data_IF_244759972878
#
_entry.id   IF_244759972878
#
_cell.length_a   1.000
_cell.length_b   1.000
_cell.length_c   1.000
_cell.angle_alpha   90.00
_cell.angle_beta   90.00
_cell.angle_gamma   90.00
#
_symmetry.space_group_name_H-M   'P 1'
#
loop_
_entity.id
_entity.type
_entity.pdbx_description
1 polymer ?
#
# COMPACT_ATOMS: atom_id res chain seq x y z
N UNK A 1 26.13 -11.06 3.57
CA UNK A 1 24.82 -11.29 3.70
C UNK A 1 23.90 -12.29 4.23
N UNK A 2 23.74 -13.23 3.61
CA UNK A 2 23.02 -14.20 5.09
C UNK A 2 23.25 -14.50 6.34
N UNK A 3 24.21 -14.33 6.81
CA UNK A 3 24.36 -14.29 8.12
C UNK A 3 24.46 -12.61 8.87
N UNK A 4 24.09 -11.47 8.06
CA UNK A 4 23.67 -10.62 9.07
C UNK A 4 22.07 -10.54 9.14
N UNK A 5 21.59 -11.67 8.19
CA UNK A 5 19.83 -11.46 8.20
C UNK A 5 19.25 -12.35 9.49
N UNK A 6 20.44 -13.69 9.37
CA UNK A 6 20.00 -14.34 10.59
C UNK A 6 20.32 -14.00 11.56
N UNK A 7 21.22 -13.02 11.99
CA UNK A 7 21.80 -12.27 13.59
C UNK A 7 20.46 -11.24 13.68
N UNK A 8 19.24 -10.53 12.92
CA UNK A 8 18.63 -9.76 12.78
C UNK A 8 17.27 -10.73 12.90
N UNK A 9 17.46 -12.26 12.96
CA UNK A 9 16.34 -12.33 13.29
C UNK A 9 15.42 -12.75 14.45
N UNK A 10 15.17 -11.69 14.98
CA UNK A 10 14.87 -12.03 16.79
C UNK A 10 13.15 -12.43 16.37
N UNK A 11 12.79 -13.37 17.55
CA UNK A 11 11.91 -13.58 17.79
C UNK A 11 10.54 -13.19 18.24
N UNK A 12 9.44 -12.78 17.92
CA UNK A 12 8.52 -12.22 19.23
C UNK A 12 7.53 -13.29 19.65
N UNK A 13 6.67 -12.65 20.67
CA UNK A 13 5.34 -13.83 20.23
C UNK A 13 4.92 -12.95 19.58
N UNK A 14 4.10 -13.23 18.42
CA UNK A 14 3.48 -12.81 17.95
C UNK A 14 1.77 -11.58 18.78
N UNK A 15 2.06 -10.31 18.67
CA UNK A 15 1.07 -9.50 19.21
C UNK A 15 -0.74 -10.01 18.89
N UNK A 16 -1.67 -9.78 19.53
CA UNK A 16 -3.27 -10.05 19.37
C UNK A 16 -3.35 -8.76 18.45
N UNK A 17 -4.03 -9.43 17.07
CA UNK A 17 -4.92 -7.68 16.89
C UNK A 17 -5.44 -7.11 17.88
N UNK A 18 -5.63 -5.99 17.71
CA UNK A 18 -6.36 -4.75 18.54
C UNK A 18 -5.98 -5.25 20.21
N UNK A 19 -4.40 -5.76 20.33
CA UNK A 19 -3.96 -5.05 21.14
C UNK A 19 -3.87 -3.92 21.90
N UNK A 20 -3.15 -3.53 23.07
CA UNK A 20 -2.69 -2.63 23.76
C UNK A 20 -1.34 -2.25 22.32
N UNK A 21 -0.34 -3.39 22.51
CA UNK A 21 0.87 -2.82 21.36
C UNK A 21 0.44 -2.55 19.54
N UNK A 22 -0.75 -3.40 19.53
CA UNK A 22 -0.97 -2.51 18.39
C UNK A 22 -1.84 -1.28 18.30
N UNK A 23 -2.40 -1.01 19.30
CA UNK A 23 -3.44 0.02 19.42
C UNK A 23 -2.48 1.36 19.58
N UNK A 24 -1.52 1.47 20.58
CA UNK A 24 -0.52 2.40 20.93
C UNK A 24 0.12 2.39 19.48
N UNK A 25 0.63 1.84 19.18
CA UNK A 25 2.02 1.93 17.81
C UNK A 25 0.88 2.60 16.78
N UNK A 26 -0.20 2.17 16.25
CA UNK A 26 -1.20 2.56 15.40
C UNK A 26 -1.42 4.21 15.74
N UNK A 27 -2.10 4.56 17.08
CA UNK A 27 -1.99 5.94 17.16
C UNK A 27 -1.28 6.53 16.98
N UNK A 28 -0.06 6.31 17.49
CA UNK A 28 1.26 7.27 17.76
C UNK A 28 1.79 7.05 16.14
N UNK A 29 1.80 6.19 15.27
CA UNK A 29 2.25 6.35 13.77
C UNK A 29 1.43 7.14 13.51
N UNK A 30 -0.15 6.73 13.39
CA UNK A 30 -0.96 7.53 12.47
C UNK A 30 -0.79 9.05 13.00
N UNK A 31 -0.84 8.96 14.27
CA UNK A 31 -0.43 11.31 14.70
C UNK A 31 1.09 11.49 14.05
N UNK A 32 1.71 10.68 13.82
CA UNK A 32 2.94 10.98 13.79
C UNK A 32 2.75 11.16 11.95
N UNK A 33 2.18 10.64 11.38
CA UNK A 33 2.38 10.38 9.49
C UNK A 33 1.45 12.29 9.40
N UNK A 34 0.14 12.36 10.12
CA UNK A 34 -0.41 13.20 9.97
C UNK A 34 0.06 14.62 10.76
N UNK A 35 1.07 14.70 11.52
CA UNK A 35 1.66 16.04 11.91
C UNK A 35 2.87 16.20 10.92
N UNK A 36 3.22 15.05 10.74
CA UNK A 36 4.70 15.26 9.80
C UNK A 36 4.32 15.57 8.46
N UNK A 37 2.79 14.71 7.40
CA UNK A 37 2.32 15.59 6.38
C UNK A 37 2.10 16.62 6.02
N UNK A 38 1.21 17.22 7.28
CA UNK A 38 0.65 18.79 8.05
C UNK A 38 1.85 19.75 7.93
N UNK A 39 2.88 19.20 8.75
CA UNK A 39 4.18 20.39 8.63
C UNK A 39 4.93 20.85 7.51
N UNK A 40 5.32 19.48 7.09
CA UNK A 40 5.97 19.12 5.25
C UNK A 40 5.41 20.16 4.06
N UNK A 41 3.69 19.13 4.10
CA UNK A 41 3.51 19.78 3.13
C UNK A 41 3.50 21.36 2.97
N UNK A 42 3.76 22.57 4.00
CA UNK A 42 3.38 24.03 4.34
C UNK A 42 4.72 24.27 4.27
N UNK A 43 5.61 23.56 3.58
CA UNK A 43 6.93 24.14 3.64
C UNK A 43 7.64 23.70 1.94
N UNK A 44 6.76 23.34 1.49
CA UNK A 44 7.45 22.36 0.37
C UNK A 44 6.98 23.20 -1.40
N UNK A 45 8.00 23.67 -1.53
CA UNK A 45 8.39 24.03 -3.22
C UNK A 45 8.16 22.11 -3.98
N UNK A 46 7.68 22.47 -5.16
CA UNK A 46 7.10 21.43 -5.84
C UNK A 46 8.52 20.46 -5.90
N UNK A 47 9.32 20.72 -6.45
CA UNK A 47 11.13 20.40 -6.35
C UNK A 47 11.56 19.87 -5.26
N UNK A 48 11.24 19.98 -3.93
CA UNK A 48 11.26 18.95 -2.59
C UNK A 48 10.37 18.05 -2.57
N UNK A 49 8.78 17.78 -2.79
CA UNK A 49 7.92 17.53 -2.83
C UNK A 49 8.15 16.34 -3.36
N UNK A 50 8.35 16.34 -4.72
CA UNK A 50 8.94 15.03 -5.70
C UNK A 50 10.58 14.74 -4.88
N UNK A 51 11.49 15.39 -4.12
CA UNK A 51 12.30 14.46 -3.91
C UNK A 51 11.85 13.62 -2.21
N UNK A 52 10.99 14.23 -2.30
CA UNK A 52 10.89 13.54 -0.51
C UNK A 52 9.78 12.19 -0.85
N UNK A 53 9.13 12.83 -1.81
CA UNK A 53 8.58 10.98 -2.24
C UNK A 53 9.51 10.20 -2.94
N UNK A 54 10.43 10.57 -3.40
CA UNK A 54 11.44 9.73 -4.35
C UNK A 54 12.02 9.07 -3.04
N UNK A 55 12.30 9.77 -1.85
CA UNK A 55 12.74 9.23 -0.84
C UNK A 55 12.41 8.50 -0.34
N UNK A 56 10.63 8.51 0.31
CA UNK A 56 10.23 7.71 0.24
C UNK A 56 10.30 5.89 -0.13
N UNK A 57 9.93 6.33 -1.14
CA UNK A 57 10.13 5.60 -2.62
C UNK A 57 11.40 4.21 -1.68
N UNK A 58 12.47 5.24 -1.88
CA UNK A 58 13.52 4.31 -1.57
C UNK A 58 13.40 3.58 -0.41
N UNK A 59 13.49 4.14 0.57
CA UNK A 59 13.32 3.35 1.70
C UNK A 59 11.55 2.30 2.35
N UNK A 60 11.13 2.62 0.67
CA UNK A 60 9.96 1.30 0.71
C UNK A 60 11.03 0.38 0.04
N UNK A 61 12.06 0.64 -0.87
CA UNK A 61 12.14 -0.17 -2.07
C UNK A 61 13.35 -1.54 -0.74
N UNK A 62 14.06 -0.33 0.05
CA UNK A 62 15.13 -0.78 0.22
C UNK A 62 14.45 -2.00 1.42
N UNK A 63 13.18 -1.58 2.29
CA UNK A 63 12.87 -2.38 3.41
C UNK A 63 11.74 -3.27 2.46
N UNK A 64 12.11 -3.50 1.00
CA UNK A 64 10.89 -4.70 0.90
C UNK A 64 11.91 -5.56 0.22
N UNK A 65 13.15 -5.05 -0.14
CA UNK A 65 14.88 -6.00 -0.39
C UNK A 65 14.60 -6.50 0.83
N UNK A 66 14.90 -6.26 1.69
CA UNK A 66 15.18 -6.37 2.95
C UNK A 66 13.97 -7.49 3.81
N UNK A 67 12.87 -7.30 3.29
CA UNK A 67 11.42 -7.99 3.75
C UNK A 67 12.03 -9.35 2.65
N UNK A 68 11.90 -9.55 1.42
CA UNK A 68 12.17 -10.36 0.65
C UNK A 68 13.30 -11.36 1.23
N UNK A 69 14.87 -10.98 1.49
CA UNK A 69 15.51 -11.86 1.46
C UNK A 69 15.62 -11.91 3.32
N UNK A 70 14.89 -11.24 3.98
CA UNK A 70 14.56 -12.29 5.40
C UNK A 70 13.62 -13.84 5.34
N UNK A 71 12.15 -13.34 4.43
CA UNK A 71 11.55 -14.14 3.68
C UNK A 71 12.28 -15.36 3.28
N UNK A 72 13.43 -15.19 2.50
CA UNK A 72 14.06 -16.35 1.94
C UNK A 72 14.73 -16.77 3.00
N UNK A 73 15.68 -16.40 3.03
CA UNK A 73 16.70 -17.25 4.33
C UNK A 73 16.39 -17.39 5.64
N UNK A 74 15.33 -16.70 6.24
CA UNK A 74 14.92 -17.03 7.88
C UNK A 74 13.88 -17.74 7.46
N UNK A 75 12.83 -17.74 7.14
CA UNK A 75 11.25 -18.18 6.77
C UNK A 75 11.42 -19.05 6.16
N UNK A 76 11.34 -19.23 4.39
CA UNK A 76 11.55 -20.18 3.72
C UNK A 76 12.16 -21.16 3.35
N UNK A 77 13.31 -21.03 4.73
CA UNK A 77 14.37 -22.16 3.88
C UNK A 77 15.09 -21.83 2.69
N UNK A 78 15.19 -20.79 2.20
CA UNK A 78 16.11 -20.43 0.43
C UNK A 78 15.36 -21.38 -0.32
N UNK A 79 13.92 -20.98 0.02
CA UNK A 79 12.73 -21.01 -1.19
C UNK A 79 12.27 -20.07 -1.47
N UNK A 80 11.81 -19.26 -2.09
CA UNK A 80 10.87 -18.18 -3.33
C UNK A 80 10.07 -18.72 -2.55
N UNK A 81 9.07 -17.99 -2.01
CA UNK A 81 7.82 -17.96 -1.99
C UNK A 81 6.97 -16.68 -2.54
N UNK A 82 6.07 -17.09 -3.50
CA UNK A 82 5.54 -16.13 -4.48
C UNK A 82 4.28 -15.09 -4.11
N UNK A 83 4.04 -15.80 -3.04
CA UNK A 83 2.49 -15.21 -2.21
C UNK A 83 2.99 -14.12 -1.78
N UNK A 84 4.41 -13.73 -1.09
CA UNK A 84 5.07 -12.36 -1.14
C UNK A 84 5.68 -11.91 -1.99
N UNK A 85 5.64 -11.85 -3.38
CA UNK A 85 5.79 -11.13 -4.46
C UNK A 85 5.41 -9.50 -4.09
N UNK A 86 6.39 -8.67 -4.43
CA UNK A 86 5.89 -7.16 -3.82
C UNK A 86 4.78 -6.24 -4.73
N UNK A 87 4.00 -6.99 -5.28
CA UNK A 87 2.78 -6.55 -6.32
C UNK A 87 1.46 -6.72 -5.79
N UNK A 88 1.47 -6.06 -4.24
CA UNK A 88 0.10 -5.84 -3.43
C UNK A 88 0.15 -4.45 -3.76
N UNK A 89 -1.56 -3.80 -3.60
CA UNK A 89 -1.88 -2.85 -3.94
C UNK A 89 -1.13 -1.53 -3.23
N UNK A 90 -0.71 -2.15 -1.54
CA UNK A 90 0.09 -1.16 -0.48
C UNK A 90 1.58 -1.36 -1.13
N UNK A 91 2.31 -2.03 -2.20
CA UNK A 91 3.74 -2.14 -2.77
C UNK A 91 3.46 -1.25 -3.42
N UNK A 92 2.35 -0.82 -4.44
CA UNK A 92 2.30 0.00 -5.66
C UNK A 92 2.99 1.59 -5.62
N UNK A 93 2.86 2.64 -4.32
CA UNK A 93 3.53 3.36 -3.37
C UNK A 93 5.00 3.60 -4.03
N UNK A 94 5.63 2.18 -3.73
CA UNK A 94 7.09 1.96 -3.47
C UNK A 94 7.30 2.31 -5.37
N UNK A 95 7.15 1.38 -6.24
CA UNK A 95 7.23 1.76 -7.74
C UNK A 95 6.80 3.54 -8.18
N UNK A 96 5.52 3.79 -7.67
CA UNK A 96 5.31 4.97 -8.18
C UNK A 96 5.96 6.37 -7.47
N UNK A 97 6.45 6.61 -6.11
CA UNK A 97 7.41 7.16 -5.65
C UNK A 97 8.96 6.90 -6.09
N UNK A 98 9.61 5.70 -6.71
CA UNK A 98 10.80 5.82 -7.44
C UNK A 98 10.39 6.17 -8.77
N UNK A 99 9.51 6.15 -9.67
CA UNK A 99 9.14 6.45 -10.88
C UNK A 99 9.07 7.90 -10.81
N UNK A 100 8.69 8.45 -10.16
CA UNK A 100 7.51 9.80 -10.17
C UNK A 100 8.93 11.21 -10.49
N UNK A 101 10.04 11.16 -10.23
CA UNK A 101 10.98 12.14 -11.11
C UNK A 101 11.40 12.09 -12.30
N UNK A 102 11.21 10.47 -12.78
CA UNK A 102 11.33 9.99 -13.98
C UNK A 102 10.11 10.76 -14.83
N UNK A 103 8.96 10.81 -14.81
CA UNK A 103 7.81 11.42 -15.36
C UNK A 103 7.63 12.29 -15.39
N UNK A 104 8.41 12.84 -16.73
CA UNK A 104 8.37 14.39 -17.81
C UNK A 104 6.52 14.70 -17.58
N UNK A 105 6.13 13.95 -18.35
CA UNK A 105 4.20 14.36 -18.78
C UNK A 105 3.74 14.53 -16.99
N UNK A 106 2.98 15.77 -16.64
CA UNK A 106 2.53 16.45 -15.69
C UNK A 106 1.26 16.13 -15.54
N UNK A 107 0.09 15.68 -16.66
CA UNK A 107 -0.82 14.77 -16.72
C UNK A 107 -0.69 13.64 -15.91
N UNK A 108 0.17 12.53 -16.29
CA UNK A 108 0.59 11.46 -15.87
C UNK A 108 1.09 11.34 -14.69
N UNK A 109 1.67 12.32 -14.02
CA UNK A 109 2.28 12.56 -12.52
C UNK A 109 1.37 12.77 -11.87
N UNK A 110 0.46 13.92 -12.39
CA UNK A 110 -0.91 14.40 -11.37
C UNK A 110 -1.93 12.67 -10.97
N UNK A 111 -1.75 12.16 -12.51
CA UNK A 111 -2.68 10.86 -12.19
C UNK A 111 -2.39 10.17 -10.97
N UNK A 112 -0.43 9.83 -11.37
CA UNK A 112 -0.05 8.66 -10.22
C UNK A 112 0.13 9.60 -8.61
N UNK A 113 0.17 10.93 -8.82
CA UNK A 113 -0.08 11.43 -7.35
C UNK A 113 -1.45 11.40 -6.44
N UNK A 114 -2.75 11.31 -7.64
CA UNK A 114 -4.20 11.39 -7.13
C UNK A 114 -4.14 10.11 -6.95
N UNK A 115 -4.01 9.20 -7.72
CA UNK A 115 -3.73 7.22 -7.02
C UNK A 115 -3.22 7.14 -6.16
N UNK A 116 -1.95 7.62 -5.78
CA UNK A 116 -1.01 7.36 -4.81
C UNK A 116 -1.99 8.68 -3.11
N UNK A 117 -2.56 8.96 -3.12
CA UNK A 117 -3.49 9.85 -2.42
C UNK A 117 -4.99 8.62 -1.60
N UNK A 118 -5.65 8.23 -3.16
CA UNK A 118 -6.90 7.54 -3.27
C UNK A 118 -6.72 6.16 -2.86
N UNK A 119 -5.97 5.30 -3.49
CA UNK A 119 -5.67 4.06 -3.42
C UNK A 119 -4.83 3.69 -2.19
N UNK A 120 -4.00 4.30 -1.90
CA UNK A 120 -2.71 3.79 -1.52
C UNK A 120 -2.74 4.34 0.37
N UNK A 121 -3.79 5.32 0.28
CA UNK A 121 -4.01 6.03 1.76
C UNK A 121 -5.36 4.66 2.30
N UNK A 122 -5.76 3.96 1.48
CA UNK A 122 -7.17 3.12 1.40
C UNK A 122 -5.93 2.19 1.79
N UNK A 123 -5.51 1.49 1.17
CA UNK A 123 -4.55 0.04 1.24
C UNK A 123 -3.87 0.36 3.09
N UNK A 124 -3.06 1.86 3.10
CA UNK A 124 -2.35 1.58 4.30
C UNK A 124 -3.11 1.91 5.62
N UNK A 125 -5.08 2.44 5.49
CA UNK A 125 -5.29 2.35 6.81
C UNK A 125 -6.10 1.15 6.56
N UNK A 126 -6.81 0.18 5.77
CA UNK A 126 -7.32 -0.86 5.70
C UNK A 126 -6.36 -1.87 6.30
N UNK A 127 -5.12 -1.81 5.85
CA UNK A 127 -4.30 -3.08 6.17
C UNK A 127 -3.86 -2.86 7.49
N UNK A 128 -3.73 -1.36 8.35
CA UNK A 128 -3.42 -1.33 9.89
C UNK A 128 -4.72 -1.85 10.68
N UNK A 129 -6.51 -1.34 9.61
CA UNK A 129 -7.38 -1.96 10.51
C UNK A 129 -8.22 -3.28 10.83
N UNK A 130 -7.53 -4.06 9.37
CA UNK A 130 -6.94 -5.32 9.94
C UNK A 130 -5.62 -5.91 9.71
N UNK A 131 -5.17 -6.15 10.64
CA UNK A 131 -3.94 -6.29 11.10
C UNK A 131 -3.33 -7.87 11.03
N UNK A 132 -4.16 -9.17 10.93
CA UNK A 132 -3.88 -10.46 10.94
C UNK A 132 -2.83 -10.68 9.78
N UNK A 133 -2.73 -9.91 8.50
CA UNK A 133 -1.52 -10.51 7.91
C UNK A 133 -0.46 -9.36 8.27
N UNK A 134 -0.04 -8.58 9.48
CA UNK A 134 0.63 -7.63 9.69
C UNK A 134 1.74 -8.41 10.76
N UNK A 135 1.06 -8.99 11.45
CA UNK A 135 1.79 -9.57 12.84
C UNK A 135 2.31 -10.55 13.17
N UNK A 136 3.50 -10.85 12.74
CA UNK A 136 4.38 -11.87 12.82
C UNK A 136 5.52 -12.24 13.85
N UNK A 137 5.54 -13.63 14.00
CA UNK A 137 6.33 -13.87 14.92
C UNK A 137 8.08 -13.43 15.07
N UNK A 138 8.08 -12.06 13.87
CA UNK A 138 9.45 -12.03 14.04
C UNK A 138 9.52 -10.49 14.09
N UNK A 139 10.47 -9.88 15.12
CA UNK A 139 10.14 -8.12 15.50
C UNK A 139 9.88 -7.55 13.60
N UNK A 140 11.33 -7.85 13.05
CA UNK A 140 11.94 -7.10 12.14
C UNK A 140 10.35 -7.47 11.09
N UNK A 141 9.76 -8.28 10.39
CA UNK A 141 8.41 -8.67 9.62
C UNK A 141 7.28 -7.97 10.48
N UNK A 142 7.02 -7.72 11.22
CA UNK A 142 5.83 -6.69 12.82
C UNK A 142 6.38 -5.52 12.17
N UNK A 143 7.27 -4.95 12.18
CA UNK A 143 7.59 -3.39 12.49
C UNK A 143 7.78 -2.91 10.74
N UNK A 144 8.35 -3.74 10.13
CA UNK A 144 7.94 -3.51 8.50
C UNK A 144 6.55 -3.42 8.41
N UNK A 145 6.07 -4.58 8.44
CA UNK A 145 4.43 -4.46 8.02
C UNK A 145 3.68 -3.18 8.53
N UNK A 146 3.90 -2.76 9.52
CA UNK A 146 3.01 -2.16 10.36
C UNK A 146 3.54 -0.19 10.29
N UNK A 147 5.24 -0.27 10.12
CA UNK A 147 5.66 1.27 9.43
C UNK A 147 5.21 1.55 7.64
N UNK A 148 5.51 0.37 6.87
CA UNK A 148 4.95 0.13 5.56
C UNK A 148 3.51 1.12 5.89
N UNK A 149 3.17 0.38 6.03
CA UNK A 149 1.62 1.04 6.27
C UNK A 149 1.53 2.28 6.92
N UNK A 150 2.17 2.81 7.85
CA UNK A 150 2.20 4.05 8.51
C UNK A 150 3.19 5.00 7.37
N UNK A 151 3.79 4.91 6.58
CA UNK A 151 4.82 5.24 5.39
C UNK A 151 3.64 6.03 4.68
N UNK A 152 2.71 4.93 4.19
CA UNK A 152 2.23 4.85 3.10
C UNK A 152 0.83 5.89 3.39
N UNK A 153 0.40 6.06 4.82
CA UNK A 153 -0.45 7.12 5.26
C UNK A 153 -0.16 7.91 4.70
N UNK A 154 0.80 8.30 5.80
CA UNK A 154 2.10 9.20 5.24
C UNK A 154 2.48 9.83 4.19
N UNK A 155 2.53 9.24 2.44
CA UNK A 155 2.54 9.52 1.54
C UNK A 155 1.13 9.98 0.79
N UNK A 156 -0.01 9.18 0.88
CA UNK A 156 -1.34 9.84 0.34
C UNK A 156 -1.41 11.32 1.59
N UNK A 157 -1.52 11.36 2.73
CA UNK A 157 -1.86 12.97 3.53
C UNK A 157 -0.48 14.05 3.05
N UNK A 158 0.29 13.34 2.93
CA UNK A 158 1.34 14.38 2.32
C UNK A 158 0.78 14.73 0.71
N UNK A 159 0.42 14.20 -0.39
CA UNK A 159 0.13 14.34 -1.31
C UNK A 159 -1.25 15.56 -1.45
N UNK A 160 -2.27 14.92 -0.30
CA UNK A 160 -3.23 15.69 -0.18
C UNK A 160 -3.04 17.08 0.39
N UNK A 161 -2.20 17.50 1.36
CA UNK A 161 -2.49 18.42 2.00
C UNK A 161 -1.53 18.90 1.14
N UNK A 162 -0.29 19.02 0.33
CA UNK A 162 0.43 19.51 -0.47
C UNK A 162 -0.68 20.42 -2.17
N UNK A 163 -1.59 19.67 -1.86
CA UNK A 163 -2.59 20.37 -2.90
C UNK A 163 -1.97 19.90 -4.50
N UNK A 164 -1.27 18.73 -4.22
CA UNK A 164 -0.45 18.75 -5.59
C UNK A 164 -1.45 17.07 -6.12
N UNK A 165 -2.45 16.63 -5.69
CA UNK A 165 -3.53 15.41 -6.49
C UNK A 165 -4.36 16.71 -7.11
N UNK A 166 -5.33 15.97 -8.18
CA UNK A 166 -6.33 16.43 -8.68
C UNK A 166 -7.73 15.97 -7.92
N UNK A 167 -8.41 16.97 -7.41
CA UNK A 167 -9.47 16.73 -6.44
C UNK A 167 -11.09 16.88 -7.08
N UNK A 168 -11.06 17.28 -8.64
CA UNK A 168 -11.92 17.12 -9.24
C UNK A 168 -12.29 15.28 -9.59
N UNK A 169 -13.91 15.50 -9.58
CA UNK A 169 -14.66 13.94 -10.10
C UNK A 169 -13.51 13.35 -11.35
N UNK A 170 -13.30 14.03 -12.53
CA UNK A 170 -12.48 13.37 -13.60
C UNK A 170 -10.88 13.00 -13.46
N UNK A 171 -10.49 14.01 -12.35
CA UNK A 171 -9.07 13.96 -12.06
C UNK A 171 -9.41 12.12 -11.11
N UNK A 172 -10.67 11.49 -10.56
CA UNK A 172 -10.32 10.14 -9.79
C UNK A 172 -11.23 9.76 -10.89
N UNK A 173 -11.63 9.25 -11.87
CA UNK A 173 -11.67 8.68 -13.27
C UNK A 173 -10.60 8.33 -13.96
N UNK A 174 -9.75 9.62 -14.18
CA UNK A 174 -8.40 9.51 -14.46
C UNK A 174 -7.40 8.56 -13.95
N UNK A 175 -7.66 7.99 -12.69
CA UNK A 175 -6.81 7.63 -12.09
C UNK A 175 -7.22 5.80 -12.39
N UNK A 176 -8.45 5.34 -12.85
CA UNK A 176 -8.88 4.21 -12.87
C UNK A 176 -8.35 3.24 -13.61
N UNK A 177 -7.77 4.28 -15.18
CA UNK A 177 -6.83 3.06 -16.18
C UNK A 177 -6.23 2.55 -16.11
N UNK A 178 -4.95 3.56 -14.68
CA UNK A 178 -3.80 3.27 -14.22
C UNK A 178 -4.58 1.96 -13.31
N UNK A 179 -5.31 1.75 -12.42
CA UNK A 179 -6.02 1.32 -11.20
C UNK A 179 -6.09 -0.24 -12.29
N UNK A 180 -6.76 -0.73 -13.28
CA UNK A 180 -6.83 -1.58 -14.34
C UNK A 180 -6.08 -2.32 -15.02
N UNK A 181 -4.57 -1.59 -14.90
CA UNK A 181 -3.40 -1.71 -15.55
C UNK A 181 -2.51 -2.85 -14.22
N UNK A 182 -2.75 -1.85 -13.52
CA UNK A 182 -2.38 -2.85 -11.99
C UNK A 182 -2.61 -4.23 -11.85
N UNK A 183 -4.20 -3.98 -12.10
CA UNK A 183 -4.95 -5.19 -11.75
C UNK A 183 -4.77 -5.97 -13.03
N UNK A 184 -4.07 -5.77 -14.41
CA UNK A 184 -3.60 -6.76 -15.33
C UNK A 184 -2.66 -7.60 -14.75
N UNK A 185 -1.65 -6.34 -14.34
CA UNK A 185 -0.42 -7.05 -14.12
C UNK A 185 -0.57 -8.09 -13.03
N UNK A 186 -1.08 -7.67 -11.36
CA UNK A 186 -1.20 -8.72 -10.80
C UNK A 186 -1.80 -10.22 -11.10
N UNK A 187 -2.97 -9.79 -12.10
CA UNK A 187 -3.61 -11.36 -13.15
C UNK A 187 -2.60 -11.80 -13.30
N UNK A 188 -1.81 -11.30 -14.57
CA UNK A 188 -0.77 -12.01 -15.30
C UNK A 188 0.12 -12.63 -14.22
N UNK A 189 0.74 -11.85 -13.45
CA UNK A 189 1.87 -12.82 -12.47
C UNK A 189 1.31 -13.99 -11.74
N UNK A 190 -0.43 -13.80 -11.07
CA UNK A 190 -0.92 -14.90 -10.66
C UNK A 190 -1.11 -16.28 -11.29
N UNK A 191 -1.66 -16.02 -12.66
CA UNK A 191 -1.45 -16.81 -13.74
C UNK A 191 -0.24 -17.77 -13.82
N UNK A 192 1.08 -16.54 -14.34
CA UNK A 192 1.95 -16.88 -14.79
C UNK A 192 2.58 -17.67 -13.73
N UNK A 193 2.94 -17.41 -12.43
CA UNK A 193 3.85 -17.88 -11.26
C UNK A 193 2.97 -19.35 -10.78
N UNK A 194 1.90 -19.74 -10.99
CA UNK A 194 1.38 -20.52 -10.62
C UNK A 194 2.40 -21.84 -10.65
N UNK A 195 3.19 -21.74 -11.60
CA UNK A 195 3.71 -23.48 -11.38
C UNK A 195 5.15 -22.90 -11.09
N UNK A 196 5.27 -22.16 -10.19
CA UNK A 196 6.69 -21.63 -9.12
C UNK A 196 5.98 -21.73 -8.03
N UNK A 197 4.41 -21.29 -7.49
CA UNK A 197 4.03 -21.26 -6.02
C UNK A 197 2.43 -19.97 -5.96
N UNK A 198 2.04 -20.11 -4.89
CA UNK A 198 0.57 -19.73 -5.12
C UNK A 198 1.31 -17.92 -5.05
N UNK A 199 1.03 -17.29 -6.01
CA UNK A 199 1.32 -15.84 -6.38
C UNK A 199 -0.18 -15.52 -5.78
N UNK A 200 -0.25 -14.39 -5.41
CA UNK A 200 -1.77 -13.75 -4.99
C UNK A 200 -1.96 -12.35 -4.97
N UNK A 201 -1.30 -11.75 -6.05
CA UNK A 201 -1.31 -10.44 -6.08
C UNK A 201 -2.28 -9.54 -6.28
N UNK A 202 -2.49 -8.52 -5.44
CA UNK A 202 -4.20 -7.90 -4.96
C UNK A 202 -4.80 -8.74 -4.42
N UNK A 203 -4.85 -9.99 -3.94
CA UNK A 203 -5.54 -11.27 -3.30
C UNK A 203 -6.89 -11.43 -5.03
N UNK A 204 -6.86 -10.96 -5.68
CA UNK A 204 -7.02 -11.76 -7.16
C UNK A 204 -6.72 -12.90 -7.65
N UNK A 205 -6.17 -14.14 -6.86
CA UNK A 205 -5.97 -14.88 -7.72
C UNK A 205 -7.20 -15.87 -8.38
N UNK A 206 -6.96 -16.38 -9.68
CA UNK A 206 -8.39 -17.16 -10.08
C UNK A 206 -8.39 -18.20 -9.50
N UNK A 207 -7.43 -18.91 -9.14
CA UNK A 207 -7.67 -20.33 -8.53
C UNK A 207 -8.55 -20.54 -7.14
N UNK A 208 -8.08 -19.72 -6.45
CA UNK A 208 -8.74 -19.75 -4.97
C UNK A 208 -9.69 -18.37 -4.45
N UNK A 209 -10.51 -18.57 -3.44
CA UNK A 209 -11.50 -17.71 -2.88
C UNK A 209 -10.19 -16.41 -2.39
N UNK A 210 -10.71 -15.50 -2.58
CA UNK A 210 -10.12 -13.93 -1.68
C UNK A 210 -9.97 -14.14 -0.52
N UNK A 211 -8.92 -14.10 -0.01
CA UNK A 211 -8.74 -14.09 1.29
C UNK A 211 -8.72 -13.15 2.43
N UNK A 212 -9.55 -11.71 2.04
CA UNK A 212 -9.80 -10.77 2.60
C UNK A 212 -10.84 -11.22 2.93
N UNK A 213 -10.94 -10.81 4.75
CA UNK A 213 -12.65 -10.90 4.81
C UNK A 213 -13.56 -11.03 4.96
N UNK A 214 -14.32 -10.18 4.35
CA UNK A 214 -15.95 -10.18 4.18
C UNK A 214 -15.94 -11.19 2.57
N UNK A 215 -15.15 -10.53 1.84
CA UNK A 215 -14.36 -11.13 0.32
C UNK A 215 -14.28 -12.49 0.40
N UNK A 216 -14.22 -13.06 1.52
CA UNK A 216 -13.67 -14.49 1.57
C UNK A 216 -15.22 -15.93 1.59
N UNK A 217 -16.45 -15.12 2.13
CA UNK A 217 -17.19 -15.06 2.17
C UNK A 217 -18.29 -14.90 1.22
N UNK A 218 -18.19 -14.03 0.51
CA UNK A 218 -18.81 -13.66 -0.77
C UNK A 218 -18.15 -14.43 -2.10
N UNK A 219 -16.94 -14.71 -2.03
CA UNK A 219 -15.92 -15.70 -3.06
C UNK A 219 -16.54 -17.21 -3.08
N UNK A 220 -16.95 -17.51 -1.38
CA UNK A 220 -17.42 -18.90 -1.24
C UNK A 220 -18.86 -18.63 -1.85
N UNK A 221 -19.46 -18.08 -1.46
CA UNK A 221 -20.79 -18.17 -2.29
C UNK A 221 -21.44 -17.93 -3.83
N UNK A 222 -20.58 -16.83 -4.32
CA UNK A 222 -21.14 -16.70 -5.74
C UNK A 222 -19.73 -17.37 -6.70
N UNK A 223 -18.69 -17.48 -6.25
CA UNK A 223 -17.95 -18.26 -7.04
C UNK A 223 -16.38 -16.86 -6.74
N UNK A 224 -15.56 -17.60 -7.43
CA UNK A 224 -13.81 -16.60 -7.68
C UNK A 224 -13.92 -15.89 -8.09
N UNK A 225 -14.52 -15.93 -9.45
CA UNK A 225 -14.34 -14.30 -10.05
C UNK A 225 -15.27 -13.10 -9.89
N UNK A 226 -16.62 -13.83 -9.75
CA UNK A 226 -17.75 -12.43 -9.30
C UNK A 226 -16.95 -11.83 -8.04
N UNK A 227 -16.70 -13.10 -6.59
CA UNK A 227 -15.87 -12.36 -5.45
C UNK A 227 -14.87 -11.13 -5.68
N UNK A 228 -13.91 -11.76 -6.62
CA UNK A 228 -13.00 -10.71 -7.48
C UNK A 228 -13.26 -9.35 -7.84
N UNK A 229 -14.48 -9.59 -8.56
CA UNK A 229 -14.50 -8.30 -9.13
C UNK A 229 -15.53 -7.16 -8.09
N UNK A 230 -16.13 -8.13 -7.24
CA UNK A 230 -17.27 -6.99 -5.64
C UNK A 230 -16.06 -6.55 -5.10
N UNK A 231 -14.59 -7.18 -4.89
CA UNK A 231 -13.62 -6.78 -4.17
C UNK A 231 -12.84 -5.73 -5.22
N UNK A 232 -12.54 -5.67 -6.46
CA UNK A 232 -12.24 -4.36 -7.29
C UNK A 232 -12.95 -3.73 -7.42
N UNK A 233 -14.28 -3.85 -7.30
CA UNK A 233 -15.25 -2.49 -7.10
C UNK A 233 -15.59 -1.99 -5.61
N UNK A 234 -15.30 -2.73 -4.51
CA UNK A 234 -14.70 -1.94 -3.52
C UNK A 234 -14.16 -1.57 -2.99
N UNK A 235 -12.58 -1.85 -3.61
CA UNK A 235 -11.56 -1.01 -3.98
C UNK A 235 -11.68 0.62 -4.26
N UNK A 236 -12.09 0.38 -5.81
CA UNK A 236 -13.06 1.43 -6.50
C UNK A 236 -13.76 2.56 -5.58
N UNK A 237 -14.64 2.18 -4.82
CA UNK A 237 -15.72 2.73 -4.19
C UNK A 237 -14.86 3.43 -2.78
N UNK A 238 -14.11 2.17 -2.02
CA UNK A 238 -13.20 2.75 -0.94
C UNK A 238 -12.05 4.25 -1.73
N UNK A 239 -11.69 4.13 -2.58
CA UNK A 239 -10.59 5.46 -3.75
C UNK A 239 -11.49 6.17 -3.62
N UNK A 240 -12.61 6.25 -4.67
CA UNK A 240 -13.26 7.42 -4.41
C UNK A 240 -13.76 8.33 -2.94
N UNK A 241 -14.24 7.20 -2.20
CA UNK A 241 -14.78 7.88 -0.75
C UNK A 241 -13.39 8.71 -0.02
N UNK A 242 -12.21 8.13 -0.41
CA UNK A 242 -11.04 9.27 0.03
C UNK A 242 -10.99 10.14 -0.63
N UNK A 243 -10.98 9.87 -1.68
CA UNK A 243 -11.35 10.97 -3.09
C UNK A 243 -12.25 11.87 -3.05
N UNK A 244 -13.43 12.24 -2.12
CA UNK A 244 -14.43 12.74 -1.87
C UNK A 244 -14.09 13.54 -0.96
N UNK A 245 -13.53 13.06 0.68
CA UNK A 245 -12.97 13.62 1.86
C UNK A 245 -11.63 14.59 1.48
N UNK A 246 -11.14 14.68 1.00
CA UNK A 246 -10.01 15.55 0.52
C UNK A 246 -10.37 16.25 -0.36
N UNK A 247 -11.65 15.86 -1.43
CA UNK A 247 -12.15 17.57 -2.65
C UNK A 247 -13.15 18.60 -1.62
N UNK A 248 -13.61 17.75 -0.57
CA UNK A 248 -14.49 18.70 0.72
C UNK A 248 -13.17 19.22 1.02
N UNK A 249 -12.35 18.67 1.92
CA UNK A 249 -10.93 19.64 2.93
C UNK A 249 -10.82 21.00 1.88
N UNK A 250 -10.20 20.36 0.39
CA UNK A 250 -9.68 21.39 0.15
C UNK A 250 -10.62 22.17 -0.52
N UNK A 251 -11.68 21.87 -1.05
CA UNK A 251 -12.50 23.24 -1.87
C UNK A 251 -12.94 23.87 -0.60
N UNK A 252 -12.81 23.80 0.53
CA UNK A 252 -13.27 24.90 1.40
C UNK A 252 -12.17 26.14 1.90
N UNK A 253 -10.18 25.37 1.67
CA UNK A 253 -9.56 25.94 1.68
C UNK A 253 -8.74 26.70 0.85
N UNK A 254 -9.73 27.04 -0.20
CA UNK A 254 -9.47 27.74 -1.63
C UNK A 254 -10.81 29.27 -1.52
N UNK A 255 -11.45 28.93 -0.62
CA UNK A 255 -12.77 30.21 -0.52
C UNK A 255 -12.42 30.25 1.16
N UNK A 256 -11.34 30.46 1.95
CA UNK A 256 -11.27 31.50 2.86
C UNK A 256 -10.16 32.34 2.53
#
# INVERSE_FOLDING_TARGET
MKEFIIKTAWPMVPPRPYSAFHICIMAAGFLAAVLAAYFLSRKTERKFFIRLLFFCGVILAASEIYKQLFLYYVVNQEQYDWWYFPFQLCSLPMYFCLLLPLVKNRRLQLIILTFMQDFNLLGGIMALAEPSGLLHPYWFLTLHGLLWHILLIFIGLLIGFSHESDSSFTGYISTLPLFLICCGIATLINVTAKPLGQADMFYISPYYPNNQAVFYTISQKLGVLPGNIIYLLSICAGGLLFHMIFARLFRHAARS
#
